data_IF_378005356165
#
_entry.id   IF_378005356165
#
_cell.length_a   1.000
_cell.length_b   1.000
_cell.length_c   1.000
_cell.angle_alpha   90.00
_cell.angle_beta   90.00
_cell.angle_gamma   90.00
#
_symmetry.space_group_name_H-M   'P 1'
#
loop_
_entity.id
_entity.type
_entity.pdbx_description
1 polymer ?
#
# COMPACT_ATOMS: atom_id res chain seq x y z
N UNK A 1 7.73 -1.38 20.71
CA UNK A 1 8.06 -1.07 19.51
C UNK A 1 6.56 -0.88 19.01
N UNK A 2 6.46 0.51 17.82
CA UNK A 2 5.40 1.25 17.25
C UNK A 2 4.96 0.24 17.04
N UNK A 3 5.53 -0.68 16.09
CA UNK A 3 4.50 -1.55 15.16
C UNK A 3 4.53 -3.22 15.90
N UNK A 4 3.17 -3.54 15.71
CA UNK A 4 3.27 -5.18 15.48
C UNK A 4 3.54 -5.93 14.29
N UNK A 5 4.31 -7.34 14.50
CA UNK A 5 4.80 -7.54 12.96
C UNK A 5 3.31 -7.93 11.99
N UNK A 6 2.35 -7.56 12.31
CA UNK A 6 1.05 -7.80 11.23
C UNK A 6 1.12 -5.94 10.51
N UNK A 7 1.06 -5.17 11.62
CA UNK A 7 1.31 -4.24 10.65
C UNK A 7 2.66 -4.06 9.82
N UNK A 8 3.27 -3.94 10.24
CA UNK A 8 4.30 -4.48 9.15
C UNK A 8 4.35 -4.69 7.98
N UNK A 9 3.62 -5.83 7.96
CA UNK A 9 3.24 -6.65 6.89
C UNK A 9 2.32 -6.01 5.77
N UNK A 10 1.22 -5.03 6.74
CA UNK A 10 -0.03 -4.51 5.83
C UNK A 10 0.47 -3.06 5.52
N UNK A 11 1.80 -2.61 5.86
CA UNK A 11 2.77 -1.25 5.48
C UNK A 11 3.52 -2.24 4.17
N UNK A 12 4.00 -3.10 4.36
CA UNK A 12 4.77 -3.73 2.96
C UNK A 12 4.13 -3.88 1.58
N UNK A 13 2.68 -4.43 2.22
CA UNK A 13 1.89 -4.21 0.73
C UNK A 13 1.27 -3.25 0.56
N UNK A 14 1.25 -1.97 1.05
CA UNK A 14 0.90 -1.08 0.59
C UNK A 14 1.73 -0.43 0.05
N UNK A 15 2.94 -0.36 0.22
CA UNK A 15 4.05 -0.08 -0.32
C UNK A 15 4.09 -1.07 -1.67
N UNK A 16 4.17 -2.03 -2.01
CA UNK A 16 4.78 -2.75 -3.07
C UNK A 16 3.46 -2.54 -3.66
N UNK A 17 2.19 -2.56 -3.62
CA UNK A 17 1.19 -1.72 -4.75
C UNK A 17 1.32 -0.22 -5.49
N UNK A 18 2.06 0.39 -4.18
CA UNK A 18 2.47 2.01 -4.72
C UNK A 18 3.27 1.71 -6.48
N UNK A 19 4.50 0.55 -6.11
CA UNK A 19 5.44 -0.11 -6.63
C UNK A 19 5.08 -0.51 -7.55
N UNK A 20 4.30 -1.81 -7.43
CA UNK A 20 3.62 -2.09 -9.19
C UNK A 20 2.85 -0.84 -9.86
N UNK A 21 1.86 0.10 -9.32
CA UNK A 21 1.15 0.99 -9.66
C UNK A 21 1.94 2.06 -10.71
N UNK A 22 3.45 2.31 -10.17
CA UNK A 22 4.66 2.72 -10.84
C UNK A 22 5.38 2.07 -11.40
N UNK A 23 5.81 0.71 -11.97
CA UNK A 23 6.05 -0.66 -12.51
C UNK A 23 5.11 -0.59 -13.68
N UNK A 24 3.83 -0.69 -13.78
CA UNK A 24 2.69 -0.40 -14.64
C UNK A 24 3.46 0.66 -15.79
N UNK A 25 3.43 1.75 -15.25
CA UNK A 25 3.97 2.94 -15.77
C UNK A 25 5.30 3.07 -16.80
N UNK A 26 6.07 2.78 -16.02
CA UNK A 26 7.21 2.34 -16.29
C UNK A 26 7.62 1.48 -17.46
N UNK A 27 6.81 0.10 -17.61
CA UNK A 27 6.76 -0.87 -18.33
C UNK A 27 5.84 -0.36 -19.98
N UNK A 28 4.84 0.07 -19.68
CA UNK A 28 3.93 0.42 -21.04
C UNK A 28 4.73 1.46 -21.91
N UNK A 29 5.28 2.62 -21.12
CA UNK A 29 6.18 3.36 -22.25
C UNK A 29 5.51 4.86 -22.76
N UNK A 30 4.11 4.28 -22.58
CA UNK A 30 2.95 5.09 -23.26
C UNK A 30 2.09 6.19 -21.91
N UNK A 31 2.36 7.03 -21.54
CA UNK A 31 1.29 8.08 -21.08
C UNK A 31 0.29 7.64 -20.85
N UNK A 32 -0.55 7.85 -21.96
CA UNK A 32 -2.24 7.52 -22.38
C UNK A 32 -2.90 6.06 -23.22
N UNK A 33 -1.79 4.88 -22.44
CA UNK A 33 -1.73 3.61 -22.68
C UNK A 33 -2.73 3.52 -21.62
N UNK A 34 -3.70 2.23 -22.48
CA UNK A 34 -4.94 1.78 -21.57
C UNK A 34 -4.39 1.80 -20.29
N UNK A 35 -3.29 1.02 -19.92
CA UNK A 35 -2.76 0.22 -18.23
C UNK A 35 -2.16 1.90 -17.52
N UNK A 36 -1.35 2.38 -17.97
CA UNK A 36 -0.83 4.14 -17.63
C UNK A 36 -2.22 4.86 -17.05
N UNK A 37 -2.81 4.73 -17.84
CA UNK A 37 -4.21 5.93 -17.86
C UNK A 37 -5.16 5.66 -17.09
N UNK A 38 -5.49 4.55 -16.76
CA UNK A 38 -6.71 3.94 -16.12
C UNK A 38 -6.10 2.86 -15.21
N UNK A 39 -4.86 2.00 -15.08
CA UNK A 39 -4.86 0.70 -14.04
C UNK A 39 -4.10 1.15 -12.77
N UNK A 40 -3.11 1.79 -13.54
CA UNK A 40 -1.57 2.48 -12.42
C UNK A 40 -2.25 3.99 -11.34
N UNK A 41 -3.12 4.38 -11.28
CA UNK A 41 -3.88 5.28 -10.57
C UNK A 41 -4.83 4.68 -9.65
N UNK A 42 -5.52 4.00 -10.12
CA UNK A 42 -6.37 2.86 -9.02
C UNK A 42 -5.43 2.05 -8.19
N UNK A 43 -4.49 1.67 -9.04
CA UNK A 43 -3.84 0.98 -8.04
C UNK A 43 -2.53 2.15 -6.98
N UNK A 44 -2.36 2.98 -7.36
CA UNK A 44 -1.59 3.73 -6.46
C UNK A 44 -2.18 4.30 -5.47
N UNK A 45 -3.96 4.51 -5.72
CA UNK A 45 -4.64 5.03 -4.55
C UNK A 45 -4.84 4.34 -3.56
N UNK A 46 -5.15 3.03 -4.21
CA UNK A 46 -4.95 1.77 -3.10
C UNK A 46 -4.29 1.71 -2.21
N UNK A 47 -2.86 1.27 -3.21
CA UNK A 47 -1.56 1.40 -2.07
C UNK A 47 -1.09 2.17 -1.09
N UNK A 48 -1.82 3.68 -1.76
CA UNK A 48 -1.65 4.50 -0.54
C UNK A 48 -2.81 4.53 0.69
N UNK A 49 -4.18 4.11 0.46
CA UNK A 49 -5.03 3.97 1.18
C UNK A 49 -4.61 2.76 2.14
N UNK A 50 -4.40 1.69 1.77
CA UNK A 50 -3.49 0.62 2.51
C UNK A 50 -2.20 1.18 3.35
N UNK A 51 -1.46 1.98 2.72
CA UNK A 51 -0.10 2.75 3.70
C UNK A 51 -0.89 3.20 4.99
N UNK A 52 -2.02 4.18 4.70
CA UNK A 52 -3.00 4.82 5.31
C UNK A 52 -3.44 4.15 6.75
N UNK A 53 -4.01 2.77 6.14
CA UNK A 53 -4.95 1.55 6.75
C UNK A 53 -3.93 1.47 7.75
N UNK A 54 -2.81 0.79 7.46
CA UNK A 54 -1.48 -0.17 7.95
C UNK A 54 -0.71 1.19 9.48
N UNK A 55 -0.76 2.26 9.00
CA UNK A 55 -0.19 3.39 9.97
C UNK A 55 -1.63 3.50 10.92
N UNK A 56 -2.55 4.13 10.77
CA UNK A 56 -3.74 4.19 11.25
C UNK A 56 -4.11 3.24 12.35
N UNK A 57 -4.15 1.88 11.88
CA UNK A 57 -4.70 0.70 12.40
C UNK A 57 -3.45 0.08 13.62
N UNK A 58 -3.70 1.04 15.00
CA UNK A 58 -3.06 1.01 16.26
C UNK A 58 -3.79 -0.82 16.46
N UNK A 59 -2.99 -1.68 17.01
CA UNK A 59 -3.60 -2.63 17.32
C UNK A 59 -3.90 -2.35 18.99
N UNK A 60 -5.07 -2.49 19.01
CA UNK A 60 -5.42 -1.97 20.44
C UNK A 60 -4.62 -2.79 21.39
N UNK A 61 -3.86 -2.32 21.98
CA UNK A 61 -2.99 -3.49 23.30
C UNK A 61 -3.63 -3.48 23.71
N UNK A 62 -3.42 -5.47 23.67
CA UNK A 62 -4.08 -6.39 23.80
C UNK A 62 -3.97 -6.10 26.01
N UNK A 63 -4.79 -5.71 26.36
CA UNK A 63 -4.56 -5.86 27.61
C UNK A 63 -4.43 -7.50 27.94
N UNK A 64 -3.35 -8.13 28.59
CA UNK A 64 -2.88 -9.05 28.95
C UNK A 64 -1.40 -8.75 29.27
N UNK A 65 -0.92 -8.32 30.59
CA UNK A 65 -1.26 -9.19 31.65
C UNK A 65 -1.93 -8.30 33.11
N UNK A 66 -2.24 -9.01 33.69
CA UNK A 66 -3.09 -8.83 35.16
C UNK A 66 -1.67 -7.79 36.29
#
# INVERSE_FOLDING_TARGET
>A
MVFSRRNYHMLLIGVALVVVGFAIMAIEHELDGFWSRNVAPIIIVAGYLEVIWAILWRPRASKRDQ
#
